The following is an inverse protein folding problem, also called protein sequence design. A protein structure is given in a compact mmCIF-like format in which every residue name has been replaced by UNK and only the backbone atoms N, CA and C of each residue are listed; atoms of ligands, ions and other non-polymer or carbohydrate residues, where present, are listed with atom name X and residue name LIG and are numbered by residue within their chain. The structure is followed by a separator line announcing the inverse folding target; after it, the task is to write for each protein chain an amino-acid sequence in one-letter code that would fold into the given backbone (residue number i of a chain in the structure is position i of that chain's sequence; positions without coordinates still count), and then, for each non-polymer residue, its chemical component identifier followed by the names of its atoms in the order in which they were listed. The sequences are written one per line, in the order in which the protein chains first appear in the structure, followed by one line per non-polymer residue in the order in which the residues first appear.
data_IF_795472565348
#
_entry.id   IF_795472565348
#
_cell.length_a   1.000
_cell.length_b   1.000
_cell.length_c   1.000
_cell.angle_alpha   90.00
_cell.angle_beta   90.00
_cell.angle_gamma   90.00
#
_symmetry.space_group_name_H-M   'P 1'
#
loop_
_entity.id
_entity.type
_entity.pdbx_description
1 polymer ?
#
# COMPACT_ATOMS: atom_id res chain seq x y z
N UNK A 1 -30.32 12.51 -21.14
CA UNK A 1 -30.26 12.22 -19.67
C UNK A 1 -30.10 10.48 -19.89
N UNK A 2 -30.91 9.89 -20.56
CA UNK A 2 -30.70 8.21 -20.90
C UNK A 2 -29.03 7.96 -21.26
N UNK A 3 -28.45 8.63 -21.87
CA UNK A 3 -27.24 8.58 -22.54
C UNK A 3 -26.23 8.56 -21.65
N UNK A 4 -26.31 9.36 -20.86
CA UNK A 4 -25.36 9.46 -19.62
C UNK A 4 -25.72 8.45 -18.79
N UNK A 5 -26.85 7.79 -18.22
CA UNK A 5 -27.14 6.52 -17.36
C UNK A 5 -26.39 5.57 -18.04
N UNK A 6 -26.68 5.62 -19.76
CA UNK A 6 -25.87 4.40 -20.64
C UNK A 6 -24.38 4.27 -20.32
N UNK A 7 -23.53 5.89 -19.96
CA UNK A 7 -22.04 6.02 -20.14
C UNK A 7 -21.85 4.98 -18.66
N UNK A 8 -22.55 5.58 -17.45
CA UNK A 8 -22.28 5.82 -16.61
C UNK A 8 -22.86 3.82 -15.87
N UNK A 9 -23.72 3.38 -16.18
CA UNK A 9 -23.69 1.88 -15.94
C UNK A 9 -22.78 1.53 -16.66
N UNK A 10 -22.30 1.64 -18.05
CA UNK A 10 -21.29 1.53 -19.11
C UNK A 10 -19.71 1.15 -18.19
N UNK A 11 -19.69 2.09 -17.50
CA UNK A 11 -18.48 2.24 -16.88
C UNK A 11 -18.71 1.19 -15.55
N UNK A 12 -19.35 1.06 -14.58
CA UNK A 12 -19.55 0.55 -13.73
C UNK A 12 -19.30 -1.14 -14.00
N UNK A 13 -20.32 -1.46 -15.09
CA UNK A 13 -20.22 -2.87 -15.54
C UNK A 13 -19.11 -2.80 -15.95
N UNK A 14 -18.22 -2.60 -16.70
CA UNK A 14 -17.08 -2.94 -17.54
C UNK A 14 -15.83 -3.05 -15.92
N UNK A 15 -16.27 -2.07 -14.85
CA UNK A 15 -15.53 -2.00 -13.58
C UNK A 15 -15.26 -3.36 -12.56
N UNK A 16 -17.01 -4.29 -12.87
CA UNK A 16 -17.28 -4.92 -12.45
C UNK A 16 -16.58 -6.25 -12.75
N UNK A 17 -16.88 -6.25 -14.44
CA UNK A 17 -16.16 -7.30 -15.30
C UNK A 17 -14.62 -7.51 -15.48
N UNK A 18 -13.94 -6.56 -15.34
CA UNK A 18 -12.71 -6.57 -14.87
C UNK A 18 -11.88 -6.71 -13.26
N UNK A 19 -12.94 -6.44 -12.46
CA UNK A 19 -12.86 -7.10 -11.36
C UNK A 19 -13.08 -8.90 -11.02
N UNK A 20 -14.27 -9.16 -11.40
CA UNK A 20 -14.54 -10.70 -11.62
C UNK A 20 -13.32 -11.60 -12.72
N UNK A 21 -13.25 -10.76 -14.07
CA UNK A 21 -11.82 -11.74 -14.64
C UNK A 21 -10.71 -11.34 -14.09
N UNK A 22 -10.39 -10.56 -12.72
CA UNK A 22 -8.70 -10.21 -12.38
C UNK A 22 -9.27 -10.82 -10.86
N UNK A 23 -10.50 -11.84 -10.54
CA UNK A 23 -10.24 -12.70 -9.15
C UNK A 23 -10.92 -13.77 -10.13
N UNK A 24 -10.93 -14.43 -11.21
CA UNK A 24 -11.15 -15.43 -11.78
C UNK A 24 -9.14 -16.40 -11.43
N UNK A 25 -9.87 -17.93 -11.13
CA UNK A 25 -8.73 -18.65 -10.75
C UNK A 25 -8.53 -19.07 -11.83
N UNK A 26 -7.13 -18.67 -12.60
CA UNK A 26 -6.08 -19.35 -13.38
C UNK A 26 -5.50 -20.42 -12.60
N UNK A 27 -5.72 -21.91 -12.12
CA UNK A 27 -4.60 -22.75 -11.83
C UNK A 27 -3.56 -23.20 -12.97
N UNK A 28 -2.64 -22.37 -12.33
CA UNK A 28 -0.95 -22.98 -12.61
C UNK A 28 -0.25 -22.26 -12.90
N UNK A 29 1.30 -22.33 -12.04
CA UNK A 29 2.41 -21.98 -11.67
C UNK A 29 3.11 -21.02 -12.23
N UNK A 30 3.04 -19.66 -12.08
CA UNK A 30 4.03 -18.63 -12.21
C UNK A 30 3.21 -17.20 -11.86
N UNK A 31 3.13 -16.59 -10.91
CA UNK A 31 3.37 -15.29 -10.72
C UNK A 31 1.06 -15.07 -10.75
N UNK A 32 1.29 -15.55 -9.68
CA UNK A 32 -0.74 -14.86 -9.86
C UNK A 32 -1.08 -14.50 -8.12
N UNK A 33 -1.69 -13.38 -8.44
CA UNK A 33 -2.31 -13.66 -7.16
C UNK A 33 -2.81 -13.99 -6.43
N UNK A 34 -2.98 -13.85 -5.38
CA UNK A 34 -3.18 -14.31 -3.59
C UNK A 34 -4.90 -14.00 -3.56
N UNK A 35 -5.61 -15.16 -2.99
CA UNK A 35 -6.98 -14.87 -2.45
C UNK A 35 -6.87 -14.71 -0.81
N UNK A 36 -7.49 -13.54 -0.35
CA UNK A 36 -8.19 -13.92 0.83
C UNK A 36 -9.28 -13.51 1.21
N UNK A 37 -10.31 -13.03 0.50
CA UNK A 37 -11.56 -12.59 -0.08
C UNK A 37 -12.65 -13.28 -0.44
N UNK A 38 -13.29 -14.38 -0.89
CA UNK A 38 -13.74 -15.03 -1.48
C UNK A 38 -15.03 -14.44 -1.77
N UNK A 39 -15.60 -13.43 -0.12
CA UNK A 39 -17.01 -12.63 -0.39
C UNK A 39 -17.29 -11.78 -1.03
N UNK A 40 -15.93 -11.21 -1.68
CA UNK A 40 -15.87 -9.92 -2.26
C UNK A 40 -16.20 -10.09 -3.78
N UNK A 41 -15.71 -11.53 -4.53
CA UNK A 41 -16.16 -11.72 -5.78
C UNK A 41 -17.60 -12.26 -5.96
N UNK A 42 -18.59 -12.63 -4.97
CA UNK A 42 -20.01 -13.00 -5.02
C UNK A 42 -20.74 -11.56 -4.78
N UNK A 43 -20.21 -10.79 -4.18
CA UNK A 43 -20.81 -9.24 -4.26
C UNK A 43 -20.63 -8.78 -5.30
N UNK A 44 -19.53 -8.56 -6.47
CA UNK A 44 -19.05 -8.08 -7.46
C UNK A 44 -19.98 -8.69 -8.70
N UNK A 45 -20.37 -10.40 -8.69
CA UNK A 45 -20.47 -10.85 -9.32
C UNK A 45 -22.01 -10.38 -9.62
N UNK A 46 -22.63 -10.43 -8.62
CA UNK A 46 -24.18 -10.19 -8.25
C UNK A 46 -24.54 -8.93 -8.51
N UNK A 47 -23.48 -7.83 -8.48
CA UNK A 47 -23.69 -6.15 -9.04
C UNK A 47 -24.14 -6.34 -10.51
N UNK A 48 -23.23 -7.11 -11.12
CA UNK A 48 -22.70 -7.17 -12.44
C UNK A 48 -24.18 -8.16 -13.25
N UNK A 49 -24.92 -8.81 -12.67
CA UNK A 49 -25.67 -9.52 -13.39
C UNK A 49 -26.93 -8.57 -13.33
N UNK A 50 -26.92 -7.75 -11.90
CA UNK A 50 -27.82 -6.78 -11.49
C UNK A 50 -28.22 -5.57 -12.42
N UNK A 51 -26.89 -4.89 -13.12
CA UNK A 51 -26.30 -4.38 -13.86
C UNK A 51 -27.13 -4.48 -15.54
N UNK A 52 -26.70 -5.84 -16.07
CA UNK A 52 -27.15 -6.16 -16.96
C UNK A 52 -28.50 -6.71 -17.42
N UNK A 53 -29.31 -7.07 -16.29
CA UNK A 53 -30.77 -7.05 -16.19
C UNK A 53 -31.35 -5.58 -16.13
N UNK A 54 -30.87 -4.23 -16.14
CA UNK A 54 -31.22 -3.13 -15.90
C UNK A 54 -30.98 -2.91 -17.23
N UNK A 55 -29.88 -2.85 -17.86
CA UNK A 55 -29.44 -2.42 -19.30
C UNK A 55 -30.20 -3.74 -19.91
N UNK A 56 -30.33 -4.52 -20.11
CA UNK A 56 -31.60 -5.40 -20.82
C UNK A 56 -33.10 -5.64 -21.10
N UNK A 57 -33.32 -4.58 -19.95
CA UNK A 57 -34.94 -4.27 -19.65
C UNK A 57 -34.96 -2.71 -20.25
N UNK A 58 -34.19 -1.59 -20.23
CA UNK A 58 -33.60 -0.20 -20.97
C UNK A 58 -33.62 -0.79 -22.11
N UNK A 59 -33.09 -1.56 -22.71
CA UNK A 59 -32.92 -1.86 -24.05
C UNK A 59 -34.24 -2.87 -24.97
N UNK A 60 -34.82 -3.06 -24.30
CA UNK A 60 -35.93 -3.92 -24.19
C UNK A 60 -37.19 -2.53 -24.19
N UNK A 61 -37.36 -1.96 -23.23
CA UNK A 61 -38.35 -0.47 -23.59
C UNK A 61 -37.91 0.26 -24.84
N UNK A 62 -36.64 0.20 -24.73
CA UNK A 62 -36.16 1.19 -26.39
C UNK A 62 -36.50 0.69 -27.78
N UNK A 63 -36.94 -0.63 -27.60
CA UNK A 63 -37.37 -1.03 -29.00
C UNK A 63 -38.03 -0.08 -29.99
N UNK A 64 -38.66 0.33 -29.40
CA UNK A 64 -40.06 1.06 -29.45
C UNK A 64 -39.68 2.45 -30.01
N UNK A 65 -38.22 3.29 -29.98
CA UNK A 65 -38.26 4.34 -30.05
C UNK A 65 -36.55 4.09 -31.19
N UNK A 66 -36.31 4.65 -32.59
CA UNK A 66 -35.16 4.66 -33.37
C UNK A 66 -33.84 4.66 -33.03
N UNK A 67 -33.58 3.32 -33.95
CA UNK A 67 -32.66 2.53 -34.17
C UNK A 67 -31.19 2.92 -33.89
N UNK A 68 -31.22 4.92 -34.19
CA UNK A 68 -30.27 5.45 -33.76
C UNK A 68 -29.50 5.84 -32.36
N UNK A 69 -30.66 5.32 -31.33
CA UNK A 69 -30.25 5.42 -29.85
C UNK A 69 -29.88 3.99 -29.32
N UNK A 70 -30.26 2.89 -29.67
CA UNK A 70 -29.39 1.74 -29.95
C UNK A 70 -27.96 1.73 -30.20
N UNK A 71 -27.92 2.27 -31.40
CA UNK A 71 -26.48 2.45 -31.85
C UNK A 71 -25.37 3.35 -31.18
N UNK A 72 -25.91 4.74 -30.35
CA UNK A 72 -25.65 5.37 -29.67
C UNK A 72 -25.24 5.06 -28.16
N UNK A 73 -26.40 4.35 -27.65
CA UNK A 73 -25.67 3.20 -26.54
C UNK A 73 -24.34 1.86 -26.54
N UNK A 74 -24.41 1.82 -27.33
CA UNK A 74 -23.44 0.17 -28.10
C UNK A 74 -22.02 1.09 -28.11
N UNK A 75 -22.30 2.75 -28.87
CA UNK A 75 -20.94 3.56 -29.04
C UNK A 75 -20.56 3.59 -27.43
N UNK A 76 -21.26 4.13 -26.34
CA UNK A 76 -20.82 4.89 -25.46
C UNK A 76 -20.34 3.64 -24.87
N UNK A 77 -21.15 2.10 -24.76
CA UNK A 77 -20.68 1.26 -24.07
C UNK A 77 -19.04 0.99 -24.35
N UNK A 78 -18.79 0.86 -25.94
CA UNK A 78 -17.63 0.45 -26.13
C UNK A 78 -16.33 1.68 -25.53
N UNK A 79 -16.98 2.78 -25.69
CA UNK A 79 -15.99 3.37 -25.30
C UNK A 79 -15.66 3.94 -23.81
N UNK A 80 -16.73 3.38 -23.13
CA UNK A 80 -16.60 3.13 -21.54
C UNK A 80 -15.57 1.91 -21.03
N UNK A 81 -15.92 1.07 -22.07
CA UNK A 81 -14.61 -0.34 -21.97
C UNK A 81 -13.35 0.11 -21.95
N UNK A 82 -12.86 0.92 -23.25
CA UNK A 82 -12.22 1.87 -23.62
C UNK A 82 -11.23 2.08 -22.50
N UNK A 83 -12.39 3.50 -22.29
CA UNK A 83 -11.91 4.26 -21.24
C UNK A 83 -11.59 4.10 -19.17
N UNK A 84 -12.34 3.26 -19.08
CA UNK A 84 -12.30 2.73 -17.57
C UNK A 84 -10.86 2.11 -17.14
N UNK A 85 -10.06 1.59 -17.72
CA UNK A 85 -8.66 1.65 -17.44
C UNK A 85 -8.17 2.08 -17.31
N UNK A 86 -7.85 2.97 -18.18
CA UNK A 86 -7.58 3.93 -17.97
C UNK A 86 -7.85 5.13 -17.00
N UNK A 87 -9.39 5.92 -16.75
CA UNK A 87 -9.67 5.80 -15.40
C UNK A 87 -8.89 5.20 -14.34
N UNK A 88 -9.26 3.58 -14.07
CA UNK A 88 -8.87 2.96 -13.18
C UNK A 88 -7.25 3.12 -12.99
N UNK A 89 -6.47 3.36 -13.84
CA UNK A 89 -4.83 3.41 -13.73
C UNK A 89 -4.60 5.13 -13.03
N UNK A 90 -5.25 5.80 -13.49
CA UNK A 90 -4.94 7.40 -12.89
C UNK A 90 -5.34 7.34 -11.69
N UNK A 91 -6.12 6.76 -10.84
CA UNK A 91 -6.82 6.75 -10.07
C UNK A 91 -5.79 5.79 -8.68
N UNK A 92 -5.54 4.73 -9.45
CA UNK A 92 -4.85 3.85 -9.07
C UNK A 92 -3.14 4.39 -8.63
N UNK A 93 -2.61 5.20 -9.95
CA UNK A 93 -1.66 6.50 -9.43
C UNK A 93 -1.97 7.42 -8.31
N UNK A 94 -3.21 7.79 -8.04
CA UNK A 94 -3.65 8.83 -7.13
C UNK A 94 -3.65 8.30 -5.83
N UNK A 95 -4.25 6.85 -5.83
CA UNK A 95 -3.96 6.46 -4.43
C UNK A 95 -3.28 5.53 -3.97
N UNK A 96 -1.63 5.49 -4.98
CA UNK A 96 -0.30 5.31 -4.40
C UNK A 96 0.42 6.41 -4.27
N UNK A 97 0.28 7.85 -4.32
CA UNK A 97 0.25 9.12 -3.49
C UNK A 97 -0.27 9.19 -2.37
N UNK A 98 0.67 8.40 -1.49
CA UNK A 98 0.61 8.72 -0.19
C UNK A 98 1.29 9.96 0.36
N UNK A 99 0.55 11.06 1.26
CA UNK A 99 1.16 12.43 0.72
C UNK A 99 2.38 12.14 2.06
N UNK A 100 3.68 13.08 1.53
CA UNK A 100 4.96 13.27 1.94
C UNK A 100 4.80 13.17 3.72
N UNK A 101 4.85 12.54 4.45
CA UNK A 101 5.36 12.93 6.20
C UNK A 101 5.26 14.07 6.72
N UNK A 102 4.89 14.85 7.06
CA UNK A 102 4.90 15.97 7.44
C UNK A 102 6.33 16.45 8.31
N UNK A 103 6.34 17.12 8.15
CA UNK A 103 8.24 17.56 8.91
C UNK A 103 8.23 17.57 10.79
N UNK A 104 6.74 18.08 11.08
CA UNK A 104 6.31 17.82 12.46
C UNK A 104 6.48 17.00 13.60
N UNK A 105 6.01 15.70 12.57
CA UNK A 105 5.97 13.99 12.88
C UNK A 105 7.60 13.57 12.50
N UNK A 106 8.08 13.77 11.59
CA UNK A 106 9.28 13.35 11.88
C UNK A 106 10.66 14.18 12.51
N UNK A 107 10.00 15.51 13.25
CA UNK A 107 11.00 16.47 14.60
C UNK A 107 10.96 15.24 15.46
N UNK A 108 9.40 15.39 16.24
CA UNK A 108 8.58 14.79 17.26
C UNK A 108 9.06 13.28 17.20
N UNK A 109 9.32 12.46 16.18
CA UNK A 109 10.12 11.37 16.33
C UNK A 109 11.25 11.52 16.48
N UNK A 110 11.97 11.70 15.91
CA UNK A 110 13.23 12.21 16.05
C UNK A 110 14.08 12.81 17.35
N UNK A 111 13.43 13.80 18.44
CA UNK A 111 13.29 13.36 19.58
C UNK A 111 13.30 12.69 20.41
N UNK A 112 11.99 11.64 20.59
CA UNK A 112 11.67 10.95 21.12
C UNK A 112 12.63 9.82 20.58
N UNK A 113 13.11 9.21 19.63
CA UNK A 113 14.26 8.38 19.47
C UNK A 113 15.57 9.03 20.51
N UNK A 114 15.65 10.04 20.27
CA UNK A 114 17.06 10.51 20.64
C UNK A 114 17.36 10.63 22.36
N UNK A 115 15.61 10.91 22.57
CA UNK A 115 15.15 10.44 24.32
C UNK A 115 15.68 9.32 24.64
N UNK A 116 15.17 8.00 24.03
CA UNK A 116 15.44 6.88 24.34
C UNK A 116 16.62 6.51 24.25
N UNK A 117 17.27 6.72 23.54
CA UNK A 117 18.55 6.79 23.41
C UNK A 117 19.71 6.57 24.25
N UNK A 118 19.61 8.29 25.23
CA UNK A 118 20.11 9.01 26.34
C UNK A 118 19.40 8.31 27.76
N UNK A 119 18.46 7.93 27.46
CA UNK A 119 17.59 7.63 28.82
C UNK A 119 18.29 6.16 29.11
N UNK A 120 18.55 5.42 27.91
CA UNK A 120 18.83 3.61 28.05
C UNK A 120 20.27 3.58 28.34
N UNK A 121 21.27 5.12 27.43
CA UNK A 121 22.62 4.91 27.73
C UNK A 121 23.06 4.06 26.18
N UNK A 122 22.08 4.09 24.70
CA UNK A 122 22.44 3.10 23.73
C UNK A 122 23.54 3.74 22.98
N UNK A 123 24.36 3.24 22.57
CA UNK A 123 25.48 3.24 21.71
C UNK A 123 25.03 4.13 20.10
N UNK A 124 24.00 5.11 20.17
CA UNK A 124 23.26 5.05 18.52
C UNK A 124 23.81 6.60 18.44
N UNK A 125 24.27 7.21 17.33
CA UNK A 125 23.49 8.71 17.09
C UNK A 125 22.58 8.79 15.59
N UNK A 126 22.09 9.55 16.02
CA UNK A 126 20.83 9.78 14.76
C UNK A 126 21.76 10.24 13.57
N UNK A 127 22.00 9.94 12.43
CA UNK A 127 21.71 10.65 11.30
C UNK A 127 21.06 11.34 11.08
N UNK A 128 20.56 12.85 11.52
CA UNK A 128 19.76 13.44 10.89
C UNK A 128 19.36 13.85 9.40
N UNK A 129 20.63 14.11 8.73
CA UNK A 129 20.58 14.53 7.27
C UNK A 129 20.21 13.70 6.66
N UNK A 130 20.73 11.97 6.84
CA UNK A 130 20.47 10.55 5.88
C UNK A 130 19.19 10.11 6.40
N UNK A 131 18.30 10.60 7.20
CA UNK A 131 17.20 10.18 7.76
C UNK A 131 16.35 10.95 6.69
N UNK A 132 16.13 12.55 6.94
CA UNK A 132 15.40 12.99 6.58
C UNK A 132 15.43 13.21 5.24
N UNK A 133 16.86 12.48 4.11
CA UNK A 133 16.70 12.77 2.51
C UNK A 133 16.44 11.28 2.20
N UNK A 134 16.51 10.02 3.30
CA UNK A 134 15.90 8.52 2.95
C UNK A 134 14.30 9.11 2.87
N UNK A 135 13.93 9.69 3.98
CA UNK A 135 12.00 9.74 4.19
C UNK A 135 11.45 10.97 2.87
N UNK A 136 12.38 11.69 2.66
CA UNK A 136 11.68 12.25 1.58
C UNK A 136 11.92 11.48 -0.33
N UNK A 137 12.54 10.36 0.03
CA UNK A 137 13.16 9.53 -1.27
C UNK A 137 12.01 8.74 -0.70
N UNK A 138 11.66 7.72 0.49
CA UNK A 138 11.21 7.32 0.93
C UNK A 138 9.56 7.41 0.91
N UNK A 139 8.31 6.42 0.66
CA UNK A 139 7.42 6.86 1.39
C UNK A 139 7.09 6.62 2.97
N UNK A 140 8.02 6.45 3.96
CA UNK A 140 7.52 5.85 4.75
C UNK A 140 8.98 6.64 5.85
N UNK A 141 8.37 6.38 6.67
CA UNK A 141 9.54 6.92 7.58
C UNK A 141 10.56 6.47 7.89
N UNK A 142 11.68 7.08 7.39
CA UNK A 142 12.92 6.62 8.07
C UNK A 142 13.81 6.65 9.10
N UNK A 143 14.64 5.99 9.86
CA UNK A 143 15.50 6.62 10.83
C UNK A 143 16.81 5.59 10.82
N UNK A 144 17.83 5.86 10.39
CA UNK A 144 19.30 6.49 10.61
C UNK A 144 19.94 6.45 11.30
N UNK A 145 20.60 5.14 12.06
CA UNK A 145 20.93 4.99 13.52
C UNK A 145 22.40 4.51 13.22
N UNK A 146 23.64 5.40 13.55
CA UNK A 146 24.73 5.02 13.27
C UNK A 146 25.48 4.16 14.81
N UNK A 147 25.73 2.87 14.62
CA UNK A 147 26.23 3.01 16.35
C UNK A 147 27.94 3.15 16.45
N UNK A 148 27.94 3.92 17.46
CA UNK A 148 29.19 4.34 17.66
C UNK A 148 30.57 3.49 18.69
N UNK A 149 29.64 2.32 18.53
CA UNK A 149 30.66 0.67 19.44
C UNK A 149 30.90 0.08 18.68
N UNK A 150 31.78 -0.37 18.38
CA UNK A 150 32.42 -1.77 17.90
C UNK A 150 31.27 -3.20 18.12
N UNK A 151 30.62 -3.28 19.31
CA UNK A 151 30.06 -4.28 19.62
C UNK A 151 28.92 -4.40 18.88
N UNK A 152 28.68 -6.07 18.36
CA UNK A 152 27.71 -6.57 18.22
C UNK A 152 25.99 -5.70 18.66
N UNK A 153 24.87 -5.76 17.10
CA UNK A 153 23.52 -5.39 17.92
C UNK A 153 23.37 -6.46 18.99
N UNK A 154 22.80 -5.66 19.66
CA UNK A 154 22.05 -6.30 20.98
C UNK A 154 20.55 -6.64 20.48
N UNK A 155 19.88 -7.34 21.10
CA UNK A 155 18.45 -7.15 20.56
C UNK A 155 17.09 -6.45 21.15
N UNK A 156 18.30 -6.65 22.44
CA UNK A 156 17.56 -5.47 24.16
C UNK A 156 17.70 -4.26 23.20
N UNK A 157 18.56 -3.59 22.48
CA UNK A 157 19.43 -2.63 22.23
C UNK A 157 17.67 -1.97 21.01
N UNK A 158 17.47 -3.12 20.22
CA UNK A 158 16.31 -2.71 18.98
C UNK A 158 14.94 -2.86 19.73
N UNK A 159 14.60 -3.76 20.49
CA UNK A 159 13.53 -3.73 21.37
C UNK A 159 13.38 -2.55 22.05
N UNK A 160 13.98 -1.76 22.41
CA UNK A 160 14.02 -0.34 22.87
C UNK A 160 13.46 0.51 21.61
N UNK A 161 14.63 0.57 20.75
CA UNK A 161 14.15 1.48 19.50
C UNK A 161 13.06 1.66 18.16
N UNK A 162 12.69 0.08 19.22
CA UNK A 162 11.18 -0.23 18.32
C UNK A 162 9.38 0.10 18.84
N UNK A 163 9.98 0.53 20.31
CA UNK A 163 9.09 1.18 20.82
C UNK A 163 8.64 2.79 20.62
N UNK A 164 8.87 3.27 19.88
CA UNK A 164 8.34 4.46 19.76
C UNK A 164 6.81 4.49 19.69
N UNK A 165 6.26 5.54 20.44
CA UNK A 165 5.42 5.82 20.59
C UNK A 165 4.35 6.93 19.90
N UNK A 166 5.48 7.82 19.43
CA UNK A 166 5.00 8.70 18.47
C UNK A 166 4.17 8.38 17.38
N UNK A 167 4.58 7.64 17.00
CA UNK A 167 4.44 6.79 15.31
C UNK A 167 2.93 6.13 15.59
N UNK A 168 3.04 5.35 16.99
CA UNK A 168 1.72 4.35 16.79
C UNK A 168 0.67 4.98 17.12
N UNK A 169 0.77 6.57 17.75
CA UNK A 169 -0.59 7.08 18.07
C UNK A 169 -1.20 7.86 16.26
N UNK A 170 -0.26 8.07 15.38
CA UNK A 170 -0.36 7.69 14.02
C UNK A 170 -0.60 7.15 12.88
N UNK A 171 -0.60 5.48 13.50
CA UNK A 171 -0.89 4.82 12.51
C UNK A 171 0.14 4.51 11.58
N UNK A 172 1.34 5.15 11.50
CA UNK A 172 2.30 5.23 10.69
C UNK A 172 3.76 4.01 10.90
N UNK A 173 3.92 3.50 9.70
CA UNK A 173 4.90 2.24 9.47
C UNK A 173 6.25 2.94 9.20
N UNK A 174 7.14 2.88 9.88
CA UNK A 174 8.21 3.24 9.65
C UNK A 174 9.33 2.36 9.06
N UNK A 175 10.77 2.60 9.06
CA UNK A 175 12.03 1.83 8.77
C UNK A 175 13.12 2.18 9.38
N UNK A 176 13.64 1.25 10.09
CA UNK A 176 14.51 1.56 10.99
C UNK A 176 16.34 0.91 10.70
N UNK A 177 17.22 1.68 9.83
CA UNK A 177 18.30 1.32 9.71
C UNK A 177 19.45 1.40 10.44
N UNK A 178 19.89 0.45 11.02
CA UNK A 178 20.91 0.82 11.79
C UNK A 178 22.20 0.62 11.32
N UNK A 179 23.61 1.05 11.23
CA UNK A 179 24.42 0.59 10.41
C UNK A 179 25.98 1.11 11.23
N UNK A 180 27.23 0.88 11.33
CA UNK A 180 28.01 0.83 12.17
C UNK A 180 28.75 2.09 11.62
N UNK A 181 29.24 2.86 12.72
CA UNK A 181 30.41 3.66 11.98
C UNK A 181 31.72 3.15 11.24
N UNK A 182 32.29 2.79 12.23
CA UNK A 182 33.79 1.98 11.75
C UNK A 182 33.72 0.85 11.31
N UNK A 183 33.13 -0.07 11.19
CA UNK A 183 32.72 -1.50 10.28
C UNK A 183 31.65 -1.73 9.48
N UNK A 184 31.90 -2.58 8.53
CA UNK A 184 31.34 -3.04 7.78
C UNK A 184 29.88 -3.86 7.90
N UNK A 185 28.68 -3.38 8.26
CA UNK A 185 27.61 -4.33 9.04
C UNK A 185 26.34 -3.15 9.27
N UNK A 186 25.46 -3.46 8.65
CA UNK A 186 24.30 -2.68 8.84
C UNK A 186 22.92 -3.81 9.07
N UNK A 187 21.99 -3.54 9.84
CA UNK A 187 20.49 -4.16 9.90
C UNK A 187 19.15 -3.08 9.83
N UNK A 188 18.61 -3.52 8.96
CA UNK A 188 17.49 -2.76 8.57
C UNK A 188 16.03 -3.09 9.05
N UNK A 189 15.14 -2.96 9.69
CA UNK A 189 13.97 -3.32 10.06
C UNK A 189 12.98 -2.52 9.83
N UNK A 190 11.77 -3.03 8.82
CA UNK A 190 10.20 -2.51 8.87
C UNK A 190 9.43 -2.93 10.20
N UNK A 191 9.06 -1.70 10.78
CA UNK A 191 8.30 -1.60 11.76
C UNK A 191 7.10 -1.20 11.66
N UNK A 192 5.73 -2.30 12.08
CA UNK A 192 4.58 -1.88 11.27
C UNK A 192 3.68 -0.45 12.41
N UNK A 193 2.54 0.15 12.48
CA UNK A 193 2.25 0.76 13.37
C UNK A 193 1.55 0.22 14.39
N UNK A 194 2.03 -1.17 14.33
CA UNK A 194 1.90 -1.77 16.31
C UNK A 194 3.21 -1.56 17.17
N UNK A 195 4.04 -1.43 16.49
CA UNK A 195 5.64 -1.53 17.02
C UNK A 195 5.90 -3.03 16.42
N UNK A 196 5.61 -4.03 15.90
CA UNK A 196 5.63 -5.11 15.22
C UNK A 196 7.31 -5.10 14.13
N UNK A 197 8.19 -5.71 14.10
CA UNK A 197 9.24 -5.87 13.05
C UNK A 197 8.16 -6.93 12.05
N UNK A 198 8.21 -6.32 11.20
CA UNK A 198 6.89 -7.21 10.00
C UNK A 198 8.52 -7.65 9.00
N UNK A 199 9.72 -6.88 8.83
CA UNK A 199 10.42 -6.83 8.03
C UNK A 199 12.00 -7.32 8.87
N UNK A 200 12.73 -8.02 8.32
CA UNK A 200 14.28 -7.50 8.42
C UNK A 200 15.34 -7.93 7.95
N UNK A 201 16.60 -7.49 7.32
CA UNK A 201 17.60 -7.67 6.94
C UNK A 201 19.00 -7.19 7.46
N UNK A 202 19.67 -7.38 7.11
CA UNK A 202 20.39 -8.95 6.30
C UNK A 202 20.01 -10.15 7.43
N UNK A 203 19.44 -11.29 6.22
CA UNK A 203 18.71 -12.34 6.81
C UNK A 203 19.43 -13.12 8.23
N UNK A 204 21.01 -13.27 8.32
CA UNK A 204 21.96 -13.89 8.92
C UNK A 204 21.78 -12.91 10.06
N UNK A 205 21.75 -11.59 10.14
CA UNK A 205 21.90 -10.52 11.11
C UNK A 205 20.18 -10.90 12.17
N UNK A 206 19.67 -10.90 11.37
CA UNK A 206 18.19 -11.00 11.92
C UNK A 206 17.74 -12.05 12.62
N UNK A 207 18.36 -13.32 11.87
CA UNK A 207 18.24 -14.61 12.68
C UNK A 207 19.06 -14.82 13.99
N UNK A 208 20.59 -14.44 13.97
CA UNK A 208 21.20 -14.03 15.21
C UNK A 208 20.63 -13.48 16.35
N UNK A 209 19.81 -12.12 15.94
CA UNK A 209 18.76 -11.65 16.96
C UNK A 209 17.43 -12.15 17.22
N UNK A 210 17.23 -13.29 16.56
CA UNK A 210 15.94 -13.86 16.86
C UNK A 210 14.88 -14.05 16.30
N UNK A 211 14.99 -12.48 15.41
CA UNK A 211 14.51 -12.54 14.65
C UNK A 211 13.79 -13.45 13.20
N UNK A 212 12.50 -13.97 13.14
CA UNK A 212 11.80 -14.54 12.12
C UNK A 212 11.26 -13.75 10.83
N UNK A 213 11.99 -13.81 9.77
CA UNK A 213 11.33 -13.21 8.51
C UNK A 213 10.64 -13.92 7.60
N UNK A 214 9.21 -13.97 7.65
CA UNK A 214 8.52 -14.58 6.53
C UNK A 214 8.83 -14.24 5.51
#
# INVERSE_FOLDING_TARGET
MMLVLSGVLGVYSFGLIMTILLTYPTDSASGWINFSNGSEFKKALLIFISLMAVFSSVLYFLRKQLEAYVIACIFIFILSIVFTPFVQSQIAKIKSYEPPIHDSIQEQTFSEVENIIREYGLPYEINLKESKHSTSRSRKLTLILVKTTNEDFKRNEIDLLVKIRSLKNKNLDYSLFLFFENRYGSLALDVNNKNTITGCGPINECKNLGYETN
#
